data_IF_203781232359
#
_entry.id   IF_203781232359
#
_cell.length_a   1.000
_cell.length_b   1.000
_cell.length_c   1.000
_cell.angle_alpha   90.00
_cell.angle_beta   90.00
_cell.angle_gamma   90.00
#
_symmetry.space_group_name_H-M   'P 1'
#
loop_
_entity.id
_entity.type
_entity.pdbx_description
1 polymer ?
#
# COMPACT_ATOMS: atom_id res chain seq x y z
N UNK A 1 -16.72 14.31 4.82
CA UNK A 1 -18.18 14.31 4.63
C UNK A 1 -18.07 13.42 3.12
N UNK A 2 -18.25 12.42 2.87
CA UNK A 2 -18.77 11.79 1.27
C UNK A 2 -20.02 11.95 0.99
N UNK A 3 -20.07 13.10 -0.01
CA UNK A 3 -21.40 12.80 -0.85
C UNK A 3 -21.88 11.32 -1.67
N UNK A 4 -22.92 10.95 -1.79
CA UNK A 4 -23.47 9.55 -2.33
C UNK A 4 -24.10 10.25 -3.72
N UNK A 5 -23.95 10.38 -4.80
CA UNK A 5 -24.89 10.87 -5.72
C UNK A 5 -25.35 9.68 -6.38
N UNK A 6 -26.55 9.20 -7.10
CA UNK A 6 -26.97 8.45 -7.39
C UNK A 6 -26.45 7.08 -8.44
N UNK A 7 -26.21 6.06 -8.22
CA UNK A 7 -25.70 4.82 -9.25
C UNK A 7 -24.76 3.85 -8.79
N UNK A 8 -25.04 2.72 -7.71
CA UNK A 8 -24.00 2.27 -6.89
C UNK A 8 -22.87 2.78 -6.49
N UNK A 9 -22.84 3.96 -5.97
CA UNK A 9 -21.62 4.68 -5.53
C UNK A 9 -20.31 4.09 -5.30
N UNK A 10 -19.47 4.17 -6.53
CA UNK A 10 -17.81 3.56 -6.39
C UNK A 10 -17.34 3.91 -5.74
N UNK A 11 -16.61 3.08 -4.87
CA UNK A 11 -15.71 3.37 -3.60
C UNK A 11 -14.53 3.88 -4.34
N UNK A 12 -13.78 5.34 -3.79
CA UNK A 12 -12.90 5.83 -3.96
C UNK A 12 -12.37 6.82 -3.25
N UNK A 13 -11.11 6.44 -2.67
CA UNK A 13 -10.62 7.21 -1.62
C UNK A 13 -9.61 7.82 -2.45
N UNK A 14 -9.69 9.44 -2.00
CA UNK A 14 -8.81 10.30 -2.50
C UNK A 14 -7.47 10.06 -2.24
N UNK A 15 -6.30 10.50 -2.73
CA UNK A 15 -5.22 10.11 -2.37
C UNK A 15 -4.38 11.38 -1.88
N UNK A 16 -3.58 11.10 -0.54
CA UNK A 16 -3.02 12.25 0.18
C UNK A 16 -1.48 12.09 0.39
N UNK A 17 -0.93 12.82 0.30
CA UNK A 17 0.48 12.36 0.39
C UNK A 17 1.47 11.32 0.72
N UNK A 18 1.75 11.33 -0.95
CA UNK A 18 3.19 9.85 -0.88
C UNK A 18 2.21 8.72 -0.70
N UNK A 19 0.98 8.47 -0.63
CA UNK A 19 0.47 7.01 -0.35
C UNK A 19 -0.21 6.64 -1.32
N UNK A 20 0.19 6.28 -2.68
CA UNK A 20 -0.11 6.02 -4.35
C UNK A 20 -0.49 4.31 -3.87
N UNK A 21 -0.06 3.46 -3.06
CA UNK A 21 -0.15 2.18 -3.20
C UNK A 21 -1.27 1.73 -2.40
N UNK A 22 -1.53 2.42 -1.22
CA UNK A 22 -2.43 2.22 -0.51
C UNK A 22 -4.28 2.91 -0.91
N UNK A 23 -4.08 4.05 -1.68
CA UNK A 23 -5.22 4.66 -2.28
C UNK A 23 -5.77 3.95 -3.52
N UNK A 24 -4.56 3.39 -4.16
CA UNK A 24 -4.81 2.43 -5.53
C UNK A 24 -4.81 1.27 -5.13
N UNK A 25 -4.83 0.23 -4.17
CA UNK A 25 -5.67 -0.87 -3.45
C UNK A 25 -6.57 -0.76 -3.35
N UNK A 26 -7.25 0.42 -2.31
CA UNK A 26 -8.77 0.13 -1.71
C UNK A 26 -9.50 0.87 -2.90
N UNK A 27 -9.05 1.38 -3.90
CA UNK A 27 -9.59 1.62 -5.05
C UNK A 27 -10.02 0.82 -5.88
N UNK A 28 -8.98 0.04 -6.43
CA UNK A 28 -9.34 -1.08 -7.00
C UNK A 28 -9.91 -2.48 -6.41
N UNK A 29 -10.11 -2.79 -5.09
CA UNK A 29 -10.50 -3.57 -4.48
C UNK A 29 -12.41 -2.79 -3.68
N UNK A 30 -12.71 -1.58 -3.96
CA UNK A 30 -13.76 -0.93 -3.71
C UNK A 30 -14.38 -0.86 -2.24
N UNK A 31 -13.06 -0.80 -1.48
CA UNK A 31 -13.31 -0.48 -0.25
C UNK A 31 -11.98 -0.17 0.59
N UNK A 32 -12.05 0.21 2.16
CA UNK A 32 -10.96 0.38 2.93
C UNK A 32 -9.99 -0.39 3.61
N UNK A 33 -9.51 -1.92 2.06
CA UNK A 33 -9.26 -2.80 2.23
C UNK A 33 -8.25 -2.98 3.33
N UNK A 34 -6.78 -1.25 2.67
CA UNK A 34 -5.56 -1.56 3.42
C UNK A 34 -5.46 -0.18 4.59
N UNK A 35 -4.31 -0.68 5.31
CA UNK A 35 -3.79 0.64 5.76
C UNK A 35 -2.60 0.81 5.35
N UNK A 36 -2.07 2.02 6.05
CA UNK A 36 0.00 2.00 5.86
C UNK A 36 0.02 1.35 6.44
N UNK A 37 0.11 0.63 7.75
CA UNK A 37 0.85 -0.42 8.71
C UNK A 37 0.53 -1.97 7.86
N UNK A 38 -0.54 -1.95 7.35
CA UNK A 38 -0.70 -3.57 6.55
C UNK A 38 0.39 -3.07 5.42
N UNK A 39 0.26 -2.03 4.65
CA UNK A 39 1.65 -2.42 3.79
C UNK A 39 3.04 -2.21 4.09
N UNK A 40 3.38 -1.57 5.37
CA UNK A 40 4.57 -1.20 5.70
C UNK A 40 4.98 -2.96 6.51
N UNK A 41 3.94 -3.94 6.77
CA UNK A 41 4.30 -4.95 7.29
C UNK A 41 4.50 -6.15 5.83
N UNK A 42 3.65 -5.59 5.03
CA UNK A 42 3.82 -6.29 3.49
C UNK A 42 5.22 -6.03 2.78
N UNK A 43 5.94 -4.68 3.27
CA UNK A 43 7.53 -4.49 2.75
C UNK A 43 8.32 -5.66 3.35
N UNK A 44 8.34 -5.21 4.66
CA UNK A 44 8.78 -6.40 5.71
C UNK A 44 9.14 -7.58 5.11
N UNK A 45 7.95 -8.40 4.92
CA UNK A 45 8.00 -9.50 4.72
C UNK A 45 8.59 -9.91 3.35
N UNK A 46 8.30 -8.88 2.35
CA UNK A 46 8.89 -9.13 1.46
C UNK A 46 10.25 -8.79 1.36
N UNK A 47 10.92 -8.08 2.47
CA UNK A 47 12.13 -8.01 2.80
C UNK A 47 12.89 -9.00 3.05
N UNK A 48 12.61 -9.62 4.02
CA UNK A 48 13.14 -10.90 4.41
C UNK A 48 12.90 -12.15 3.71
N UNK A 49 12.22 -12.24 2.51
CA UNK A 49 12.06 -13.47 1.33
C UNK A 49 13.36 -13.08 0.46
N UNK A 50 13.09 -11.52 0.27
CA UNK A 50 14.43 -11.21 -0.89
C UNK A 50 15.41 -11.08 0.10
N UNK A 51 16.00 -10.83 1.08
CA UNK A 51 17.21 -11.61 1.99
C UNK A 51 17.58 -12.94 1.85
N UNK A 52 16.08 -13.72 2.14
CA UNK A 52 16.34 -15.09 2.27
C UNK A 52 17.32 -15.75 0.64
N UNK A 53 16.51 -15.53 -0.07
CA UNK A 53 17.32 -15.70 -1.85
C UNK A 53 18.42 -15.05 -2.00
N UNK A 54 18.04 -14.02 -1.86
CA UNK A 54 19.75 -13.01 -2.66
C UNK A 54 20.68 -13.52 -1.97
N UNK A 55 21.03 -13.80 -0.96
CA UNK A 55 22.43 -14.03 0.02
C UNK A 55 23.19 -12.72 -0.28
N UNK A 56 22.61 -11.62 -0.16
CA UNK A 56 23.36 -10.59 -0.29
C UNK A 56 23.51 -9.91 1.08
N UNK A 57 24.48 -9.49 1.70
CA UNK A 57 25.01 -8.67 3.11
C UNK A 57 24.73 -7.24 3.04
N UNK A 58 24.99 -6.59 1.39
CA UNK A 58 24.73 -5.28 1.11
C UNK A 58 23.65 -4.96 0.19
N UNK A 59 22.53 -4.84 0.91
CA UNK A 59 20.93 -4.62 0.17
C UNK A 59 20.87 -2.87 0.77
N UNK A 60 21.01 -2.09 0.35
CA UNK A 60 20.40 -0.99 0.66
C UNK A 60 18.70 -1.28 0.25
N UNK A 61 17.81 -1.40 1.56
CA UNK A 61 16.75 -1.51 1.24
C UNK A 61 16.02 -0.60 0.36
N UNK A 62 15.65 -1.32 -0.72
CA UNK A 62 14.77 -0.41 -1.68
C UNK A 62 13.14 -0.33 -1.59
N UNK A 63 12.93 -1.18 -0.36
CA UNK A 63 11.63 -1.66 -0.16
C UNK A 63 11.18 -0.68 1.41
N UNK A 64 12.07 -0.15 1.82
CA UNK A 64 12.21 1.49 2.44
C UNK A 64 11.25 2.40 2.12
N UNK A 65 9.75 2.52 2.40
CA UNK A 65 8.89 3.69 1.85
C UNK A 65 9.71 5.06 2.38
N UNK A 66 10.24 6.49 2.10
CA UNK A 66 10.27 7.11 1.78
C UNK A 66 9.74 8.08 3.36
N UNK A 67 9.79 7.79 4.26
CA UNK A 67 8.64 9.05 4.78
C UNK A 67 8.72 10.85 4.52
#
# INVERSE_FOLDING_TARGET
MAQINSARSLYHECQNHGQCGKHTLNNLLQGPVYSIADLDVIAEDLRKIAQESLQMTIWKNPYKSPM
#
